data_IF_491495528089
#
_entry.id   IF_491495528089
#
_cell.length_a   1.000
_cell.length_b   1.000
_cell.length_c   1.000
_cell.angle_alpha   90.00
_cell.angle_beta   90.00
_cell.angle_gamma   90.00
#
_symmetry.space_group_name_H-M   'P 1'
#
loop_
_entity.id
_entity.type
_entity.pdbx_description
1 polymer ?
#
# COMPACT_ATOMS: atom_id res chain seq x y z
N UNK A 1 -39.07 -30.76 17.35
CA UNK A 1 -38.23 -31.05 16.26
C UNK A 1 -37.31 -29.82 15.96
N UNK A 2 -35.88 -30.37 16.50
CA UNK A 2 -34.71 -29.45 15.99
C UNK A 2 -34.32 -29.55 14.84
N UNK A 3 -34.39 -28.07 14.04
CA UNK A 3 -34.46 -27.88 12.70
C UNK A 3 -32.86 -27.97 12.61
N UNK A 4 -32.21 -28.58 11.94
CA UNK A 4 -30.70 -28.53 11.47
C UNK A 4 -30.41 -27.45 10.83
N UNK A 5 -29.77 -26.15 11.23
CA UNK A 5 -29.44 -25.18 10.36
C UNK A 5 -28.22 -25.81 9.95
N UNK A 6 -28.31 -24.57 8.33
CA UNK A 6 -27.29 -24.67 7.59
C UNK A 6 -25.84 -24.34 8.31
N UNK A 7 -25.05 -25.12 7.56
CA UNK A 7 -23.51 -24.55 7.97
C UNK A 7 -22.90 -23.13 7.51
N UNK A 8 -21.81 -22.93 7.75
CA UNK A 8 -21.66 -21.51 7.63
C UNK A 8 -21.24 -21.33 6.41
N UNK A 9 -20.45 -22.72 6.21
CA UNK A 9 -20.47 -22.91 4.51
C UNK A 9 -21.16 -22.86 3.69
N UNK A 10 -22.10 -23.48 4.14
CA UNK A 10 -23.56 -23.57 3.13
C UNK A 10 -23.81 -22.28 3.21
N UNK A 11 -24.32 -21.57 4.26
CA UNK A 11 -24.43 -20.10 4.13
C UNK A 11 -23.94 -18.87 3.07
N UNK A 12 -22.67 -19.21 3.09
CA UNK A 12 -21.40 -18.02 2.27
C UNK A 12 -21.43 -18.80 0.69
N UNK A 13 -22.01 -20.22 0.53
CA UNK A 13 -22.26 -20.49 -1.07
C UNK A 13 -23.30 -19.85 -1.79
N UNK A 14 -24.56 -20.31 -0.07
CA UNK A 14 -25.86 -19.78 -0.77
C UNK A 14 -25.73 -18.11 -1.31
N UNK A 15 -25.20 -17.21 -0.04
CA UNK A 15 -24.80 -15.99 -0.21
C UNK A 15 -24.44 -15.72 -1.53
N UNK A 16 -23.16 -16.45 -2.21
CA UNK A 16 -22.94 -16.08 -3.25
C UNK A 16 -23.48 -16.80 -4.49
N UNK A 17 -24.45 -17.20 -4.14
CA UNK A 17 -25.87 -17.80 -5.61
C UNK A 17 -26.50 -16.55 -5.55
N UNK A 18 -26.94 -15.56 -4.13
CA UNK A 18 -28.15 -14.82 -4.36
C UNK A 18 -27.28 -13.63 -4.71
N UNK A 19 -26.43 -12.85 -4.70
CA UNK A 19 -25.54 -12.12 -5.19
C UNK A 19 -25.04 -12.79 -6.72
N UNK A 20 -24.85 -13.57 -7.54
CA UNK A 20 -24.81 -14.25 -9.26
C UNK A 20 -26.03 -14.15 -9.60
N UNK A 21 -27.38 -14.27 -8.56
CA UNK A 21 -28.37 -14.48 -9.57
C UNK A 21 -28.45 -15.78 -9.68
N UNK A 22 -27.93 -16.68 -9.48
CA UNK A 22 -27.93 -18.32 -10.03
C UNK A 22 -28.28 -19.13 -9.25
N UNK A 23 -29.68 -18.97 -8.41
CA UNK A 23 -30.19 -19.27 -7.68
C UNK A 23 -30.55 -20.85 -8.08
N UNK A 24 -30.85 -20.92 -9.05
CA UNK A 24 -31.30 -22.13 -10.38
C UNK A 24 -30.12 -23.58 -9.62
N UNK A 25 -28.52 -23.39 -8.96
CA UNK A 25 -27.75 -24.54 -9.00
C UNK A 25 -27.84 -24.80 -7.38
N UNK A 26 -29.04 -24.41 -6.68
CA UNK A 26 -28.92 -24.56 -5.20
C UNK A 26 -30.33 -26.26 -4.78
N UNK A 27 -30.08 -26.73 -4.48
CA UNK A 27 -30.90 -28.00 -4.34
C UNK A 27 -32.76 -27.84 -3.82
N UNK A 28 -33.20 -28.58 -4.10
CA UNK A 28 -34.55 -28.17 -3.87
C UNK A 28 -34.51 -27.82 -2.17
N UNK A 29 -34.27 -29.35 -1.65
CA UNK A 29 -34.42 -29.00 -0.18
C UNK A 29 -33.48 -28.13 0.44
N UNK A 30 -32.83 -27.26 0.03
CA UNK A 30 -31.91 -26.25 0.66
C UNK A 30 -32.83 -25.48 0.28
N UNK A 31 -33.10 -24.93 -0.50
CA UNK A 31 -34.79 -23.84 -0.98
C UNK A 31 -35.83 -24.01 0.16
N UNK A 32 -36.36 -25.23 -0.04
CA UNK A 32 -37.29 -25.27 0.86
C UNK A 32 -36.92 -24.80 2.80
N UNK A 33 -35.86 -25.56 2.87
CA UNK A 33 -35.34 -25.11 4.40
C UNK A 33 -34.87 -23.72 4.20
N UNK A 34 -34.45 -22.44 3.97
CA UNK A 34 -34.58 -21.01 4.02
C UNK A 34 -35.62 -20.87 3.62
N UNK A 35 -36.47 -21.09 3.06
CA UNK A 35 -38.18 -20.25 3.11
C UNK A 35 -38.84 -20.57 4.74
N UNK A 36 -38.14 -21.95 5.14
CA UNK A 36 -38.76 -21.75 6.38
C UNK A 36 -37.91 -21.97 7.22
N UNK A 37 -36.78 -21.39 8.23
CA UNK A 37 -35.89 -21.41 8.40
C UNK A 37 -35.06 -19.77 8.78
N UNK A 38 -35.94 -18.88 9.13
CA UNK A 38 -35.64 -17.50 9.28
C UNK A 38 -34.10 -17.47 9.55
N UNK A 39 -33.67 -18.07 10.87
CA UNK A 39 -32.33 -17.57 11.41
C UNK A 39 -30.82 -17.70 10.41
N UNK A 40 -31.09 -18.71 9.54
CA UNK A 40 -30.59 -19.52 8.27
C UNK A 40 -30.39 -18.12 7.14
N UNK A 41 -31.89 -17.57 6.96
CA UNK A 41 -32.08 -16.98 5.89
C UNK A 41 -31.62 -15.30 6.13
N UNK A 42 -31.77 -15.02 7.46
CA UNK A 42 -31.68 -13.97 7.81
C UNK A 42 -29.48 -13.64 7.91
N UNK A 43 -28.98 -14.65 8.13
CA UNK A 43 -27.62 -14.74 7.92
C UNK A 43 -27.06 -14.77 6.67
N UNK A 44 -27.81 -15.86 5.67
CA UNK A 44 -27.86 -15.34 4.37
C UNK A 44 -28.03 -14.21 3.46
N UNK A 45 -29.20 -13.31 3.97
CA UNK A 45 -29.59 -11.93 3.61
C UNK A 45 -27.92 -11.02 4.61
N UNK A 46 -27.35 -11.35 5.51
CA UNK A 46 -26.91 -10.48 6.00
C UNK A 46 -25.21 -10.89 5.09
N UNK A 47 -24.74 -11.95 4.78
CA UNK A 47 -23.66 -12.39 4.00
C UNK A 47 -23.68 -11.89 2.82
N UNK A 48 -24.97 -11.85 2.02
CA UNK A 48 -25.07 -11.48 0.74
C UNK A 48 -25.02 -9.77 0.77
N UNK A 49 -25.28 -8.63 1.77
CA UNK A 49 -25.21 -7.56 1.92
C UNK A 49 -23.80 -7.05 1.88
N UNK A 50 -22.79 -7.98 2.86
CA UNK A 50 -21.49 -7.75 2.77
C UNK A 50 -20.88 -7.81 1.54
N UNK A 51 -20.99 -8.72 0.46
CA UNK A 51 -20.57 -9.46 -0.88
C UNK A 51 -20.93 -8.61 -1.68
N UNK A 52 -22.27 -7.44 -1.55
CA UNK A 52 -22.78 -6.34 -2.31
C UNK A 52 -21.80 -4.95 -2.11
N UNK A 53 -21.55 -5.14 -1.08
CA UNK A 53 -20.99 -3.17 -0.23
C UNK A 53 -19.32 -3.86 -1.21
N UNK A 54 -18.66 -5.08 -1.03
CA UNK A 54 -17.23 -5.40 -1.56
C UNK A 54 -17.40 -5.05 -3.23
N UNK A 55 -18.30 -5.52 -4.05
CA UNK A 55 -18.36 -5.17 -5.21
C UNK A 55 -18.34 -3.98 -5.70
N UNK A 56 -19.20 -3.23 -4.63
CA UNK A 56 -19.63 -1.60 -4.96
C UNK A 56 -18.23 -1.13 -4.64
N UNK A 57 -17.93 -1.08 -3.63
CA UNK A 57 -16.41 -0.66 -3.50
C UNK A 57 -15.66 -0.40 -4.84
N UNK A 58 -15.21 -1.70 -5.17
CA UNK A 58 -14.58 -2.31 -6.05
C UNK A 58 -14.66 -1.00 -7.44
N UNK A 59 -16.35 -1.58 -8.01
CA UNK A 59 -16.50 -0.70 -9.02
C UNK A 59 -16.32 0.95 -8.94
N UNK A 60 -16.61 1.38 -7.75
CA UNK A 60 -16.45 3.10 -7.52
C UNK A 60 -15.41 3.28 -7.55
N UNK A 61 -14.05 2.56 -7.43
CA UNK A 61 -12.81 2.82 -7.56
C UNK A 61 -12.64 2.62 -8.81
N UNK A 62 -12.60 1.95 -9.47
CA UNK A 62 -12.47 1.93 -11.41
C UNK A 62 -13.38 2.91 -11.93
N UNK A 63 -13.77 3.56 -11.45
CA UNK A 63 -14.01 4.58 -11.94
C UNK A 63 -13.86 6.04 -11.72
N UNK A 64 -13.79 6.21 -10.59
CA UNK A 64 -12.70 7.63 -10.20
C UNK A 64 -11.27 7.39 -10.88
N UNK A 65 -10.75 6.48 -11.00
CA UNK A 65 -9.28 6.20 -12.06
C UNK A 65 -9.72 6.67 -13.29
N UNK A 66 -10.73 7.05 -13.57
CA UNK A 66 -10.57 6.89 -15.07
C UNK A 66 -11.32 8.22 -15.82
N UNK A 67 -11.98 9.13 -14.58
CA UNK A 67 -11.87 10.34 -15.13
C UNK A 67 -10.89 11.48 -15.06
N UNK A 68 -10.21 11.28 -16.03
CA UNK A 68 -9.11 12.16 -16.09
C UNK A 68 -8.34 12.40 -17.45
N UNK A 69 -9.13 11.85 -18.78
CA UNK A 69 -8.96 12.14 -19.87
C UNK A 69 -10.37 13.08 -20.59
N UNK A 70 -9.78 14.44 -21.09
CA UNK A 70 -10.14 15.25 -21.86
C UNK A 70 -10.67 14.76 -23.35
N UNK A 71 -11.16 13.71 -23.66
CA UNK A 71 -11.71 12.90 -25.29
C UNK A 71 -12.36 14.17 -26.08
N UNK A 72 -11.87 14.67 -26.81
CA UNK A 72 -12.59 15.33 -27.98
C UNK A 72 -12.80 14.58 -28.71
N UNK A 73 -14.26 14.51 -29.12
CA UNK A 73 -15.19 13.60 -29.95
C UNK A 73 -14.21 13.55 -31.48
N UNK A 74 -13.46 12.04 -31.05
CA UNK A 74 -13.08 11.33 -32.00
C UNK A 74 -13.81 10.14 -32.17
N UNK A 75 -15.26 9.57 -33.41
CA UNK A 75 -15.49 8.45 -33.67
C UNK A 75 -14.77 7.40 -33.95
N UNK A 76 -15.11 6.66 -33.05
CA UNK A 76 -15.18 4.77 -33.49
C UNK A 76 -13.57 4.69 -34.73
N UNK A 77 -12.56 3.96 -33.60
CA UNK A 77 -12.43 2.26 -34.06
C UNK A 77 -11.61 1.72 -32.53
N UNK A 78 -12.62 1.25 -31.99
CA UNK A 78 -12.15 0.47 -31.00
C UNK A 78 -12.91 -0.94 -30.93
N UNK A 79 -12.58 -2.32 -31.13
CA UNK A 79 -13.35 -3.00 -30.85
C UNK A 79 -11.79 -4.45 -31.26
N UNK A 80 -10.63 -3.93 -30.79
CA UNK A 80 -9.83 -5.34 -30.82
C UNK A 80 -8.94 -5.65 -30.07
N UNK A 81 -8.67 -4.73 -29.09
CA UNK A 81 -7.36 -4.33 -27.85
C UNK A 81 -7.96 -5.46 -27.08
N UNK A 82 -8.79 -5.71 -26.80
CA UNK A 82 -9.54 -6.45 -25.21
C UNK A 82 -9.20 -7.85 -25.34
N UNK A 83 -9.25 -8.78 -26.92
CA UNK A 83 -8.70 -10.03 -27.14
C UNK A 83 -7.34 -10.63 -27.25
N UNK A 84 -6.77 -9.77 -26.99
CA UNK A 84 -5.08 -9.68 -26.97
C UNK A 84 -4.50 -10.29 -25.49
N UNK A 85 -4.79 -9.72 -24.39
CA UNK A 85 -4.72 -9.79 -23.16
C UNK A 85 -4.66 -11.05 -22.18
N UNK A 86 -6.24 -11.75 -22.62
CA UNK A 86 -6.24 -12.82 -22.05
C UNK A 86 -5.59 -14.15 -22.38
N UNK A 87 -5.04 -14.02 -24.22
CA UNK A 87 -3.88 -15.17 -24.64
C UNK A 87 -3.06 -14.66 -24.27
N UNK A 88 -2.26 -13.90 -23.92
CA UNK A 88 -0.92 -13.55 -23.01
C UNK A 88 -0.58 -14.62 -21.62
N UNK A 89 -1.65 -14.59 -21.11
CA UNK A 89 -1.93 -14.90 -19.62
C UNK A 89 -1.99 -16.58 -19.80
N UNK A 90 -2.58 -16.97 -20.66
CA UNK A 90 -2.34 -18.46 -20.98
C UNK A 90 -1.67 -18.97 -21.52
N UNK A 91 -0.63 -18.52 -22.09
CA UNK A 91 0.72 -18.69 -22.79
C UNK A 91 1.80 -18.88 -21.17
N UNK A 92 2.02 -17.47 -20.63
CA UNK A 92 3.05 -17.44 -19.65
C UNK A 92 2.91 -18.97 -18.47
N UNK A 93 1.76 -18.73 -18.24
CA UNK A 93 0.92 -20.08 -17.37
C UNK A 93 1.57 -21.12 -17.63
N UNK A 94 1.46 -21.37 -18.83
CA UNK A 94 2.28 -22.74 -19.65
C UNK A 94 3.64 -22.74 -19.32
N UNK A 95 4.38 -21.82 -19.52
CA UNK A 95 5.69 -21.56 -19.81
C UNK A 95 6.18 -21.75 -18.31
N UNK A 96 5.53 -21.66 -17.32
CA UNK A 96 5.80 -21.47 -16.14
C UNK A 96 5.63 -23.20 -15.54
N UNK A 97 4.75 -23.96 -16.04
CA UNK A 97 4.41 -25.07 -15.59
C UNK A 97 5.45 -25.74 -16.36
N UNK A 98 6.01 -25.49 -17.33
CA UNK A 98 7.39 -26.44 -18.21
C UNK A 98 8.53 -26.16 -17.42
N UNK A 99 8.68 -24.97 -16.74
CA UNK A 99 10.16 -24.86 -16.14
C UNK A 99 10.34 -25.52 -14.58
N UNK A 100 8.97 -25.55 -14.12
CA UNK A 100 8.99 -26.37 -12.94
C UNK A 100 9.18 -27.65 -12.85
N UNK A 101 9.30 -28.17 -13.92
CA UNK A 101 9.37 -29.78 -14.37
C UNK A 101 11.10 -30.10 -14.36
N UNK A 102 11.84 -28.88 -14.53
CA UNK A 102 13.48 -29.07 -14.34
C UNK A 102 13.82 -29.28 -13.34
N UNK A 103 13.30 -28.03 -11.90
CA UNK A 103 14.10 -27.96 -11.20
C UNK A 103 14.14 -29.40 -9.79
N UNK A 104 13.49 -30.57 -9.97
CA UNK A 104 13.34 -31.48 -9.05
C UNK A 104 14.16 -32.41 -8.84
N UNK A 105 15.49 -32.26 -9.35
CA UNK A 105 16.59 -33.14 -9.52
C UNK A 105 18.06 -32.03 -8.89
N UNK A 106 18.21 -31.10 -7.79
CA UNK A 106 19.58 -30.99 -7.76
C UNK A 106 19.64 -31.49 -6.07
N UNK A 107 20.43 -32.57 -5.62
CA UNK A 107 20.15 -32.82 -4.23
C UNK A 107 21.25 -31.59 -3.98
N UNK A 108 21.32 -30.82 -2.84
CA UNK A 108 22.44 -30.13 -1.77
C UNK A 108 23.47 -30.73 -1.28
N UNK A 109 24.44 -30.68 -2.26
CA UNK A 109 25.56 -30.96 -1.73
C UNK A 109 26.38 -30.24 -0.42
N UNK A 110 25.80 -30.71 0.57
CA UNK A 110 26.14 -29.90 1.86
C UNK A 110 28.08 -30.65 1.94
N UNK A 111 28.88 -29.18 1.48
CA UNK A 111 30.59 -29.36 1.71
C UNK A 111 30.24 -28.61 3.26
N UNK A 112 30.88 -29.24 3.82
CA UNK A 112 31.80 -28.50 5.16
C UNK A 112 32.66 -27.70 4.31
N UNK A 113 32.69 -26.23 5.33
CA UNK A 113 33.68 -25.64 5.49
C UNK A 113 33.48 -24.93 6.66
N UNK A 114 34.51 -25.78 7.75
CA UNK A 114 34.70 -25.15 8.84
C UNK A 114 36.07 -23.83 9.08
N UNK A 115 35.63 -22.91 9.89
CA UNK A 115 37.28 -22.01 9.99
C UNK A 115 37.72 -21.71 9.42
N UNK A 116 38.14 -19.99 9.37
CA UNK A 116 39.42 -19.54 9.42
C UNK A 116 38.98 -18.26 10.15
N UNK A 117 40.25 -18.50 11.33
CA UNK A 117 40.07 -17.17 12.40
C UNK A 117 40.21 -15.91 12.19
N UNK A 118 40.20 -15.36 12.95
CA UNK A 118 40.44 -13.84 13.63
C UNK A 118 42.02 -13.50 13.06
N UNK A 119 42.32 -12.24 12.41
CA UNK A 119 42.71 -11.30 13.37
C UNK A 119 42.85 -9.73 12.80
N UNK A 120 42.72 -8.92 13.74
CA UNK A 120 43.82 -7.87 14.05
C UNK A 120 43.76 -6.67 13.11
N UNK A 121 43.40 -5.44 13.70
CA UNK A 121 44.08 -4.48 13.40
C UNK A 121 43.31 -2.99 12.09
N UNK A 122 43.03 -1.66 13.29
CA UNK A 122 42.93 -0.74 12.89
C UNK A 122 44.18 0.03 12.55
N UNK A 123 44.32 1.38 12.20
CA UNK A 123 43.64 2.55 11.74
C UNK A 123 45.03 3.45 10.97
N UNK A 124 44.63 3.78 9.84
CA UNK A 124 46.22 4.60 9.21
C UNK A 124 45.08 5.96 8.82
N UNK A 125 45.31 7.27 9.59
CA UNK A 125 45.07 8.49 9.12
C UNK A 125 46.12 9.26 7.56
N UNK A 126 45.41 9.55 6.70
CA UNK A 126 46.42 10.77 6.34
C UNK A 126 44.92 12.16 5.38
N UNK A 127 45.02 13.00 5.67
CA UNK A 127 46.38 14.69 5.83
C UNK A 127 46.30 14.98 4.40
N UNK A 128 46.33 16.02 4.01
CA UNK A 128 46.41 16.56 2.95
C UNK A 128 45.76 16.35 1.66
N UNK A 129 44.57 17.99 1.00
CA UNK A 129 45.45 18.75 0.20
C UNK A 129 44.12 19.98 -0.10
N UNK A 130 44.85 21.10 0.82
CA UNK A 130 44.38 22.13 0.16
C UNK A 130 45.10 22.53 -0.89
N UNK A 131 44.18 23.20 -2.24
CA UNK A 131 44.26 23.80 -3.37
C UNK A 131 43.25 24.81 -3.60
N UNK A 132 43.51 26.05 -3.63
CA UNK A 132 42.72 27.54 -4.18
C UNK A 132 42.93 27.74 -5.18
N UNK A 133 41.84 27.91 -6.29
CA UNK A 133 42.02 28.37 -7.61
C UNK A 133 40.89 29.50 -7.92
N UNK A 134 41.20 30.78 -7.53
CA UNK A 134 40.99 31.82 -7.83
C UNK A 134 40.77 32.02 -9.59
N UNK A 135 39.67 31.91 -10.38
CA UNK A 135 39.40 32.15 -11.57
C UNK A 135 37.97 33.50 -11.97
N UNK A 136 38.99 34.39 -11.68
CA UNK A 136 37.72 35.53 -11.95
C UNK A 136 37.62 36.21 -13.45
N UNK A 137 36.52 35.53 -14.34
CA UNK A 137 36.49 36.37 -15.40
C UNK A 137 34.59 36.89 -15.47
N UNK A 138 34.74 37.89 -15.31
CA UNK A 138 34.27 38.97 -16.22
C UNK A 138 33.21 38.91 -17.25
N UNK A 139 31.78 39.68 -17.21
CA UNK A 139 31.36 40.22 -18.02
C UNK A 139 30.75 39.47 -19.38
N UNK A 140 29.35 39.25 -19.32
CA UNK A 140 28.52 39.57 -20.11
C UNK A 140 26.87 39.68 -19.55
N UNK A 141 26.47 41.07 -18.84
CA UNK A 141 25.08 40.75 -18.66
C UNK A 141 24.25 41.14 -19.68
N UNK A 142 23.65 40.84 -20.27
CA UNK A 142 22.14 40.56 -20.94
C UNK A 142 20.73 39.94 -19.99
N UNK A 143 20.22 41.21 -19.36
CA UNK A 143 19.08 40.98 -18.65
C UNK A 143 18.27 40.64 -19.81
N UNK A 144 17.87 39.19 -19.65
CA UNK A 144 16.75 38.24 -19.58
C UNK A 144 16.11 38.54 -18.17
N UNK A 145 14.75 39.32 -18.67
CA UNK A 145 13.54 39.39 -17.44
C UNK A 145 12.99 38.06 -17.88
N UNK A 146 13.42 37.01 -16.82
CA UNK A 146 13.13 35.71 -16.83
C UNK A 146 11.28 35.85 -15.77
N UNK A 147 10.39 36.15 -16.37
CA UNK A 147 9.25 35.81 -16.01
C UNK A 147 9.04 35.14 -15.21
N UNK A 148 9.04 35.28 -13.43
CA UNK A 148 9.00 34.23 -12.64
C UNK A 148 7.73 34.00 -12.12
N UNK A 149 6.53 33.11 -12.85
CA UNK A 149 4.71 33.19 -12.52
C UNK A 149 4.72 31.81 -13.22
N UNK A 150 4.91 30.87 -12.82
CA UNK A 150 5.12 29.01 -13.33
C UNK A 150 5.18 28.32 -11.42
N UNK A 151 5.44 29.14 -10.93
CA UNK A 151 6.56 28.09 -9.54
C UNK A 151 5.02 27.73 -8.53
N UNK A 152 4.36 28.94 -8.52
CA UNK A 152 3.33 29.00 -7.38
C UNK A 152 2.08 27.83 -7.33
N UNK A 153 1.47 27.20 -8.28
CA UNK A 153 -0.01 25.94 -8.18
C UNK A 153 1.09 24.63 -7.92
N UNK A 154 2.25 24.20 -8.55
CA UNK A 154 2.49 22.88 -7.93
C UNK A 154 3.01 23.26 -6.68
N UNK A 155 3.28 24.06 -5.83
CA UNK A 155 3.53 24.37 -4.48
C UNK A 155 2.15 24.04 -3.30
N UNK A 156 0.79 24.22 -4.30
CA UNK A 156 -0.30 24.38 -3.79
C UNK A 156 -1.08 22.92 -3.72
N UNK A 157 -0.98 22.32 -4.70
CA UNK A 157 -0.92 21.05 -5.08
C UNK A 157 0.01 19.74 -3.86
N UNK A 158 0.79 20.23 -3.40
CA UNK A 158 1.22 19.51 -2.44
C UNK A 158 0.77 19.17 -1.18
N UNK A 159 -0.42 20.18 -0.58
CA UNK A 159 -1.11 20.18 0.53
C UNK A 159 -2.41 19.40 0.64
N UNK A 160 -3.08 19.08 -0.86
CA UNK A 160 -4.30 18.59 -1.05
C UNK A 160 -4.47 17.46 -0.28
N UNK A 161 -5.64 17.57 0.51
CA UNK A 161 -5.59 16.49 1.74
C UNK A 161 -5.99 15.01 0.33
N UNK A 162 -6.04 13.97 0.96
CA UNK A 162 -6.58 13.18 0.13
C UNK A 162 -7.93 12.28 1.05
N UNK A 163 -8.74 12.09 0.56
CA UNK A 163 -10.38 11.61 1.04
C UNK A 163 -9.96 10.35 2.13
N UNK A 164 -9.59 9.43 1.33
CA UNK A 164 -9.35 8.47 1.71
C UNK A 164 -8.12 8.10 2.82
N UNK A 165 -7.37 8.64 2.28
CA UNK A 165 -6.26 8.55 3.77
C UNK A 165 -6.59 9.41 4.93
N UNK A 166 -7.31 10.51 4.46
CA UNK A 166 -7.96 11.60 5.73
C UNK A 166 -8.87 10.67 6.66
N UNK A 167 -9.46 9.78 5.79
CA UNK A 167 -10.78 8.85 6.85
C UNK A 167 -9.95 8.01 7.45
N UNK A 168 -8.83 7.30 6.93
CA UNK A 168 -7.82 6.21 7.49
C UNK A 168 -6.90 7.01 8.57
N UNK A 169 -6.74 8.23 8.48
CA UNK A 169 -5.92 8.69 9.56
C UNK A 169 -7.42 9.11 10.61
N UNK A 170 -8.32 9.44 10.23
CA UNK A 170 -9.00 9.95 11.65
C UNK A 170 -9.64 8.33 12.56
N UNK A 171 -10.17 7.66 11.94
CA UNK A 171 -10.02 6.12 12.40
C UNK A 171 -8.95 5.38 13.25
N UNK A 172 -8.00 6.15 12.90
CA UNK A 172 -6.52 5.03 13.35
C UNK A 172 -5.16 6.00 13.94
N UNK A 173 -5.89 7.58 14.23
CA UNK A 173 -5.04 8.94 15.02
C UNK A 173 -4.79 8.11 16.28
N UNK A 174 -5.87 6.80 17.13
CA UNK A 174 -5.13 6.66 18.58
C UNK A 174 -4.55 5.23 17.73
N UNK A 175 -4.26 4.73 19.17
CA UNK A 175 -3.44 3.39 18.55
C UNK A 175 -4.64 2.20 19.48
N UNK A 176 -5.33 1.67 18.57
CA UNK A 176 -6.84 1.21 19.15
C UNK A 176 -6.41 -0.62 19.00
N UNK A 177 -5.19 -1.23 19.48
CA UNK A 177 -5.18 -2.11 19.33
C UNK A 177 -3.57 -2.80 20.79
N UNK A 178 -3.91 -2.93 21.26
CA UNK A 178 -3.25 -3.92 22.42
C UNK A 178 -1.81 -3.49 22.95
N UNK A 179 -0.78 -3.22 22.22
CA UNK A 179 0.32 -3.78 22.98
C UNK A 179 1.21 -2.16 22.33
N UNK A 180 0.64 -1.51 21.55
CA UNK A 180 1.78 -0.10 20.83
C UNK A 180 1.18 0.72 21.61
N UNK A 181 2.10 1.90 22.33
CA UNK A 181 1.84 2.74 22.42
C UNK A 181 2.58 4.39 21.69
N UNK A 182 2.01 4.69 20.85
CA UNK A 182 2.26 6.08 19.87
C UNK A 182 2.23 7.09 21.00
N UNK A 183 3.07 7.24 20.73
CA UNK A 183 4.19 8.71 21.62
C UNK A 183 4.30 10.20 21.01
N UNK A 184 4.17 9.55 19.32
CA UNK A 184 4.66 11.23 18.17
C UNK A 184 2.88 11.45 18.35
N UNK A 185 2.64 12.92 17.97
CA UNK A 185 1.43 13.30 17.59
C UNK A 185 0.86 12.47 16.04
N UNK A 186 -0.37 12.50 16.27
CA UNK A 186 -1.32 12.17 15.22
C UNK A 186 -1.19 12.73 13.41
N UNK A 187 -0.22 14.41 13.93
CA UNK A 187 -0.31 15.65 12.99
C UNK A 187 1.08 15.74 13.54
N UNK A 188 1.97 15.69 12.80
CA UNK A 188 2.85 16.25 13.09
C UNK A 188 3.34 17.22 11.84
N UNK A 189 4.28 19.12 12.10
CA UNK A 189 5.03 19.59 11.53
C UNK A 189 5.81 19.97 11.52
N UNK A 190 6.60 19.77 10.27
CA UNK A 190 8.21 19.68 10.37
C UNK A 190 8.40 20.43 9.13
N UNK A 191 9.61 21.43 9.49
CA UNK A 191 10.25 21.91 8.83
C UNK A 191 11.03 21.17 7.69
N UNK A 192 10.91 21.81 6.04
CA UNK A 192 11.94 21.15 5.25
C UNK A 192 12.91 21.39 5.54
N UNK A 193 13.58 19.74 4.92
CA UNK A 193 15.13 19.11 5.85
C UNK A 193 15.29 18.80 7.31
N UNK A 194 14.70 19.51 8.06
CA UNK A 194 14.90 19.24 9.51
C UNK A 194 14.72 17.41 9.60
N UNK A 195 15.60 16.87 10.26
CA UNK A 195 14.93 15.60 10.92
C UNK A 195 13.79 15.87 12.00
N UNK A 196 13.07 14.31 11.63
CA UNK A 196 12.56 14.17 12.82
C UNK A 196 11.76 12.78 13.07
N UNK A 197 11.42 12.36 14.11
CA UNK A 197 11.28 11.61 15.03
C UNK A 197 10.15 10.74 14.92
N UNK A 198 9.84 9.92 14.39
CA UNK A 198 8.49 9.34 15.10
C UNK A 198 8.77 8.39 15.79
N UNK A 199 7.90 7.96 16.76
CA UNK A 199 8.22 7.15 18.02
C UNK A 199 7.12 6.61 18.39
N UNK A 200 6.83 5.24 18.74
CA UNK A 200 6.13 4.39 19.81
C UNK A 200 6.80 3.89 20.89
N UNK A 201 5.94 3.50 21.70
CA UNK A 201 6.40 2.15 22.85
C UNK A 201 5.67 0.78 22.53
N UNK A 202 6.64 -0.35 22.30
CA UNK A 202 6.01 -1.70 22.32
C UNK A 202 6.09 -2.41 23.83
N UNK A 203 4.77 -3.64 23.82
CA UNK A 203 5.54 -4.29 24.89
C UNK A 203 6.34 -5.56 24.63
N UNK A 204 6.32 -5.64 23.69
CA UNK A 204 7.59 -6.73 23.22
C UNK A 204 9.05 -6.20 22.96
N UNK A 205 10.02 -6.69 23.30
CA UNK A 205 11.73 -5.86 22.93
C UNK A 205 11.65 -6.74 21.76
N UNK A 206 12.19 -6.22 20.90
CA UNK A 206 12.84 -6.55 19.37
C UNK A 206 11.35 -6.98 18.47
N UNK A 207 10.23 -6.41 19.13
CA UNK A 207 9.34 -6.48 17.91
C UNK A 207 9.71 -5.37 16.28
N UNK A 208 9.12 -6.07 14.95
CA UNK A 208 9.56 -5.77 13.57
C UNK A 208 8.30 -5.39 13.14
N UNK A 209 8.36 -3.65 12.73
CA UNK A 209 7.31 -3.29 12.40
C UNK A 209 7.61 -2.41 10.90
N UNK A 210 6.30 -2.78 9.97
CA UNK A 210 6.50 -1.58 8.58
C UNK A 210 6.18 -0.16 8.46
N UNK A 211 7.14 0.60 8.38
CA UNK A 211 5.94 1.99 8.37
C UNK A 211 6.16 2.22 6.84
N UNK A 212 4.89 2.28 6.52
CA UNK A 212 4.59 2.98 5.21
C UNK A 212 4.38 4.65 4.82
N UNK A 213 5.49 5.60 3.83
CA UNK A 213 4.95 6.86 3.75
C UNK A 213 4.62 7.03 2.59
N UNK A 214 3.00 7.82 2.57
CA UNK A 214 2.32 8.08 1.01
C UNK A 214 2.23 9.72 0.70
N UNK A 215 2.79 9.94 -0.08
CA UNK A 215 2.19 11.12 -0.75
C UNK A 215 0.83 11.70 -0.67
N UNK A 216 0.24 12.93 -0.83
CA UNK A 216 -1.02 13.67 -1.11
C UNK A 216 -1.73 12.93 -2.11
N UNK A 217 -1.13 12.01 -2.57
CA UNK A 217 -2.03 11.21 -4.31
C UNK A 217 -1.95 9.51 -3.71
N UNK A 218 -1.61 9.39 -2.48
CA UNK A 218 -1.76 8.00 -2.24
C UNK A 218 -0.86 6.80 -2.82
N UNK A 219 0.27 7.91 -3.37
CA UNK A 219 1.39 7.02 -3.85
C UNK A 219 2.49 6.68 -2.22
N UNK A 220 3.14 5.49 -2.54
CA UNK A 220 3.88 4.71 -1.43
C UNK A 220 5.12 5.29 -1.89
N UNK A 221 5.84 6.39 -1.29
CA UNK A 221 6.85 6.97 -1.02
C UNK A 221 8.09 5.95 -0.47
N UNK A 222 8.18 5.86 1.03
CA UNK A 222 8.79 4.77 1.72
C UNK A 222 8.06 3.60 2.30
N UNK A 223 8.67 2.59 2.04
CA UNK A 223 8.24 1.14 3.06
C UNK A 223 9.59 0.52 3.11
N UNK A 224 9.59 0.91 4.86
CA UNK A 224 10.83 0.33 5.58
C UNK A 224 10.51 -0.27 6.87
N UNK A 225 11.65 -1.34 7.41
CA UNK A 225 11.25 -2.49 8.38
C UNK A 225 11.92 -1.35 9.54
N UNK A 226 10.95 -1.74 10.55
CA UNK A 226 11.37 -0.49 11.98
C UNK A 226 11.39 -1.26 13.18
N UNK A 227 11.34 -1.01 14.01
CA UNK A 227 11.42 -1.50 15.48
C UNK A 227 10.94 0.14 16.30
N UNK A 228 11.24 0.76 17.47
CA UNK A 228 10.36 1.14 18.28
C UNK A 228 10.24 2.96 17.50
N UNK A 229 11.22 3.44 16.28
CA UNK A 229 11.15 4.71 16.14
C UNK A 229 11.77 4.58 14.30
N UNK A 230 11.29 6.02 13.71
CA UNK A 230 11.59 5.89 12.34
C UNK A 230 11.90 7.49 12.70
N UNK A 231 13.47 7.88 11.67
CA UNK A 231 13.82 8.69 11.38
C UNK A 231 12.99 9.62 9.62
N UNK A 232 12.77 10.49 9.99
CA UNK A 232 11.84 11.43 8.89
C UNK A 232 13.54 12.25 8.49
N UNK A 233 13.98 11.24 7.10
CA UNK A 233 15.23 11.97 6.39
C UNK A 233 14.67 13.01 6.02
N UNK A 234 15.67 14.31 5.46
CA UNK A 234 15.90 15.66 4.73
C UNK A 234 15.51 15.28 3.17
N UNK A 235 15.43 13.85 2.57
CA UNK A 235 14.77 14.10 1.62
C UNK A 235 13.23 14.36 0.78
N UNK A 236 12.42 14.21 1.87
CA UNK A 236 11.01 14.73 1.75
C UNK A 236 10.55 15.96 1.34
N UNK A 237 10.20 16.03 -0.02
CA UNK A 237 10.08 17.59 -0.18
C UNK A 237 8.52 18.05 0.70
N UNK A 238 8.64 19.68 0.39
CA UNK A 238 7.42 20.60 1.14
C UNK A 238 6.04 19.81 0.67
N UNK A 239 5.42 19.57 1.62
CA UNK A 239 3.52 19.18 1.13
C UNK A 239 3.26 18.13 2.38
N UNK A 240 2.40 17.71 2.13
CA UNK A 240 1.08 16.78 3.02
C UNK A 240 1.88 15.30 2.64
N UNK A 241 2.05 14.52 3.69
CA UNK A 241 2.33 13.05 3.64
C UNK A 241 1.51 12.54 4.69
N UNK A 242 1.04 10.98 4.08
CA UNK A 242 0.52 10.12 5.64
C UNK A 242 1.21 8.59 5.53
N UNK A 243 1.34 8.64 7.02
CA UNK A 243 2.34 7.92 7.15
C UNK A 243 1.40 6.31 8.47
N UNK A 244 1.96 5.39 8.07
CA UNK A 244 0.95 4.02 8.42
C UNK A 244 2.19 3.19 9.37
N UNK A 245 1.56 2.57 10.08
CA UNK A 245 2.63 1.69 11.30
C UNK A 245 1.82 0.73 10.93
N UNK A 246 2.64 -0.24 10.59
CA UNK A 246 2.02 -1.81 10.06
C UNK A 246 2.71 -3.21 11.19
N UNK A 247 2.48 -3.96 12.02
CA UNK A 247 3.14 -4.97 12.22
C UNK A 247 3.45 -6.33 11.44
N UNK A 248 4.32 -7.24 11.52
CA UNK A 248 4.29 -8.38 10.68
C UNK A 248 3.14 -9.29 10.74
N UNK A 249 2.04 -9.30 11.14
CA UNK A 249 1.37 -9.76 10.41
C UNK A 249 0.02 -8.82 9.60
N UNK A 250 0.37 -7.69 8.80
CA UNK A 250 0.16 -6.83 8.06
C UNK A 250 -1.74 -6.13 8.58
N UNK A 251 -1.39 -6.33 10.20
CA UNK A 251 -2.45 -5.25 10.04
C UNK A 251 -2.00 -4.19 10.83
N UNK A 252 -2.95 -3.04 10.58
CA UNK A 252 -2.39 -1.40 10.14
C UNK A 252 -3.17 -1.17 12.06
N UNK A 253 -2.02 -0.68 13.05
CA UNK A 253 -1.95 -0.05 14.24
C UNK A 253 -1.92 0.77 14.26
N UNK A 254 -1.82 2.04 13.66
CA UNK A 254 -2.14 3.49 13.39
C UNK A 254 -1.56 4.51 12.33
N UNK A 255 -2.51 5.19 11.94
CA UNK A 255 -2.28 6.42 11.01
C UNK A 255 -2.42 7.94 11.46
N UNK A 256 -1.57 8.29 10.75
CA UNK A 256 -0.58 9.69 10.49
C UNK A 256 -0.58 10.57 9.72
N UNK A 257 -0.60 11.87 10.00
CA UNK A 257 -0.15 12.89 8.93
C UNK A 257 0.97 13.12 9.24
N UNK A 258 2.06 13.91 8.42
CA UNK A 258 3.29 14.88 8.47
C UNK A 258 3.16 16.17 7.33
N UNK A 259 3.52 17.10 7.77
CA UNK A 259 3.22 18.19 7.10
C UNK A 259 4.40 19.43 7.00
N UNK A 260 5.18 19.17 6.29
CA UNK A 260 6.45 19.75 5.62
C UNK A 260 6.01 20.69 5.53
N UNK A 261 6.86 22.17 5.60
CA UNK A 261 7.15 23.53 4.91
C UNK A 261 8.14 24.00 5.44
#
# INVERSE_FOLDING_TARGET
>A
MDIRHLTEQEIATYAEYLNEGTLDKISSEEKEHIKNCDACNNEIIAVADILEQMHKSVVEESITNNIGLNISKKKSVINYTLIGIAASIILAAVIIMLLSEKEASIKPRIADQQAIEQDIYTPVIDSNSTEEVVVDVTEKEELEITIPDVIEEEELLAYICNDDLEQLSARYNTALRGDIEITTDSIVEIAAGTPYMLQWNTSEAGEEFIIEIYDNKAQLIIEESVHNSYEIRSELKEGLYYWKLINSDFDLLFCGKIIIR
#
